data_IF_240653466884
#
_entry.id   IF_240653466884
#
_cell.length_a   1.000
_cell.length_b   1.000
_cell.length_c   1.000
_cell.angle_alpha   90.00
_cell.angle_beta   90.00
_cell.angle_gamma   90.00
#
_symmetry.space_group_name_H-M   'P 1'
#
loop_
_entity.id
_entity.type
_entity.pdbx_description
1 polymer ?
#
# COMPACT_ATOMS: atom_id res chain seq x y z
N UNK A 1 -19.86 -15.26 4.09
CA UNK A 1 -19.42 -14.51 2.82
C UNK A 1 -18.30 -14.63 2.34
N UNK A 2 -18.04 -14.63 0.77
CA UNK A 2 -16.51 -15.54 0.38
C UNK A 2 -16.03 -13.95 0.05
N UNK A 3 -15.00 -13.41 0.34
CA UNK A 3 -14.15 -12.56 0.04
C UNK A 3 -13.46 -12.96 -1.18
N UNK A 4 -13.43 -11.92 -2.02
CA UNK A 4 -12.87 -12.35 -3.57
C UNK A 4 -11.51 -11.06 -3.12
N UNK A 5 -10.24 -11.53 -3.66
CA UNK A 5 -9.01 -10.61 -3.47
C UNK A 5 -7.99 -10.39 -4.96
N UNK A 6 -8.02 -9.74 -4.82
CA UNK A 6 -7.24 -9.02 -6.05
C UNK A 6 -6.19 -8.73 -5.98
N UNK A 7 -4.46 -9.10 -6.64
CA UNK A 7 -3.61 -9.19 -6.70
C UNK A 7 -2.89 -8.32 -7.98
N UNK A 8 -2.26 -7.17 -7.42
CA UNK A 8 -2.04 -6.19 -8.98
C UNK A 8 -0.48 -6.67 -9.17
N UNK A 9 0.08 -6.96 -9.56
CA UNK A 9 1.41 -6.81 -10.22
C UNK A 9 2.18 -6.48 -11.27
N UNK A 10 3.36 -6.21 -10.99
CA UNK A 10 3.81 -5.75 -12.32
C UNK A 10 5.43 -5.71 -12.67
N UNK A 11 5.98 -5.47 -13.71
CA UNK A 11 7.46 -5.86 -14.17
C UNK A 11 8.27 -4.97 -13.57
N UNK A 12 7.82 -3.77 -13.24
CA UNK A 12 9.02 -3.05 -12.94
C UNK A 12 8.34 -2.24 -11.95
N UNK A 13 9.62 -1.22 -11.27
CA UNK A 13 8.77 0.00 -10.18
C UNK A 13 7.81 0.87 -11.18
N UNK A 14 7.75 2.09 -10.42
CA UNK A 14 6.44 3.11 -11.10
C UNK A 14 6.10 2.97 -12.48
N UNK A 15 5.67 1.67 -12.90
CA UNK A 15 4.49 1.20 -13.72
C UNK A 15 2.99 1.81 -13.62
N UNK A 16 2.83 2.08 -12.42
CA UNK A 16 1.81 2.64 -12.63
C UNK A 16 0.83 1.40 -11.63
N UNK A 17 1.20 0.41 -10.64
CA UNK A 17 0.28 -0.34 -10.43
C UNK A 17 -0.15 -0.13 -8.90
N UNK A 18 -0.41 1.31 -8.17
CA UNK A 18 -0.44 1.72 -7.16
C UNK A 18 -1.72 2.54 -7.74
N UNK A 19 -1.74 3.28 -9.00
CA UNK A 19 -2.72 3.88 -10.00
C UNK A 19 -3.83 2.89 -10.42
N UNK A 20 -3.61 2.34 -10.52
CA UNK A 20 -4.32 0.96 -10.82
C UNK A 20 -5.11 0.01 -9.81
N UNK A 21 -4.46 -0.04 -8.77
CA UNK A 21 -4.82 -0.75 -7.34
C UNK A 21 -6.08 0.50 -6.67
N UNK A 22 -5.22 1.70 -6.66
CA UNK A 22 -6.53 3.12 -6.37
C UNK A 22 -7.88 3.19 -7.11
N UNK A 23 -7.98 2.94 -8.82
CA UNK A 23 -9.21 2.83 -9.32
C UNK A 23 -9.72 1.92 -8.66
N UNK A 24 -9.20 0.64 -8.93
CA UNK A 24 -9.83 -0.38 -8.54
C UNK A 24 -10.80 -0.38 -7.08
N UNK A 25 -9.92 0.55 -6.21
CA UNK A 25 -10.90 0.37 -5.00
C UNK A 25 -11.83 1.26 -5.08
N UNK A 26 -11.69 2.52 -5.74
CA UNK A 26 -12.77 3.65 -6.32
C UNK A 26 -14.01 3.42 -6.81
N UNK A 27 -14.03 2.46 -8.02
CA UNK A 27 -15.02 2.22 -8.26
C UNK A 27 -15.76 0.81 -7.33
N UNK A 28 -14.88 -0.37 -7.19
CA UNK A 28 -15.90 -0.89 -6.16
C UNK A 28 -16.08 -0.32 -4.84
N UNK A 29 -15.95 0.67 -4.31
CA UNK A 29 -16.24 1.43 -3.60
C UNK A 29 -17.93 2.61 -3.53
N UNK A 30 -17.48 2.36 -4.97
CA UNK A 30 -18.73 3.47 -6.05
C UNK A 30 -19.55 2.36 -6.16
N UNK A 31 -19.61 1.42 -6.33
CA UNK A 31 -20.77 0.25 -6.42
C UNK A 31 -21.23 -0.32 -5.23
N UNK A 32 -20.93 0.55 -3.97
CA UNK A 32 -20.85 0.51 -2.63
C UNK A 32 -20.50 -1.14 -2.03
N UNK A 33 -19.51 -2.05 -2.94
CA UNK A 33 -18.70 -3.26 -1.77
C UNK A 33 -18.14 -2.28 -0.56
N UNK A 34 -17.41 -3.42 0.11
CA UNK A 34 -16.65 -2.91 1.38
C UNK A 34 -15.22 -4.07 1.13
N UNK A 35 -14.16 -2.72 1.02
CA UNK A 35 -13.12 -2.65 0.18
C UNK A 35 -11.78 -2.38 1.39
N UNK A 36 -10.95 -3.50 1.17
CA UNK A 36 -9.70 -3.27 2.18
C UNK A 36 -8.47 -3.24 0.90
N UNK A 37 -7.64 -2.77 1.19
CA UNK A 37 -6.37 -2.32 0.82
C UNK A 37 -4.94 -3.09 1.58
N UNK A 38 -3.82 -3.36 0.76
CA UNK A 38 -2.38 -3.95 1.35
C UNK A 38 -1.79 -3.00 0.50
N UNK A 39 -0.80 -2.92 1.06
CA UNK A 39 0.24 -2.06 0.22
C UNK A 39 1.10 -3.26 1.20
N UNK A 40 1.81 -4.36 0.61
CA UNK A 40 2.70 -5.52 1.95
C UNK A 40 4.00 -4.60 2.28
N UNK A 41 4.60 -4.28 1.61
CA UNK A 41 5.59 -3.64 1.23
C UNK A 41 6.13 -2.50 0.87
N UNK A 42 6.67 -1.30 1.02
CA UNK A 42 7.07 -0.57 0.51
C UNK A 42 8.77 0.59 1.18
N UNK A 43 9.08 0.99 0.36
CA UNK A 43 10.70 1.85 0.83
C UNK A 43 10.05 3.40 0.48
N UNK A 44 11.02 3.72 0.58
CA UNK A 44 11.17 5.46 -0.12
C UNK A 44 9.37 5.65 1.29
N UNK A 45 9.55 5.48 2.37
CA UNK A 45 8.51 5.85 3.26
C UNK A 45 9.36 6.75 3.68
N UNK A 46 8.11 8.47 4.44
CA UNK A 46 8.62 9.35 5.27
C UNK A 46 8.43 9.29 5.99
N UNK A 47 9.30 10.28 7.31
CA UNK A 47 8.73 9.73 9.08
C UNK A 47 7.67 11.32 8.82
N UNK A 48 7.23 10.78 10.12
CA UNK A 48 5.74 11.49 10.13
C UNK A 48 5.67 11.08 11.79
N UNK A 49 5.04 12.07 12.57
CA UNK A 49 4.33 12.33 13.61
C UNK A 49 3.92 10.52 14.07
N UNK A 50 3.01 10.12 13.20
CA UNK A 50 2.70 9.03 13.46
C UNK A 50 3.42 7.62 12.70
N UNK A 51 4.49 7.95 12.61
CA UNK A 51 5.73 6.93 12.04
C UNK A 51 6.18 7.17 10.54
N UNK A 52 6.02 6.07 10.03
CA UNK A 52 6.66 5.49 8.36
C UNK A 52 5.46 6.21 7.64
N UNK A 53 5.61 6.48 6.50
CA UNK A 53 4.07 6.68 5.54
C UNK A 53 4.64 6.40 4.30
N UNK A 54 4.02 5.59 3.78
CA UNK A 54 4.27 5.57 2.22
C UNK A 54 3.55 5.94 1.74
N UNK A 55 3.83 6.81 0.30
CA UNK A 55 2.56 7.50 -0.41
C UNK A 55 1.72 6.44 -0.91
N UNK A 56 2.34 5.46 -1.24
CA UNK A 56 1.28 4.37 -2.37
C UNK A 56 0.42 4.17 -1.23
N UNK A 57 0.86 3.21 -0.09
CA UNK A 57 -0.13 3.04 1.03
C UNK A 57 -1.18 4.05 1.65
N UNK A 58 -0.69 5.56 1.92
CA UNK A 58 -1.95 6.37 2.19
C UNK A 58 -2.77 6.87 1.05
N UNK A 59 -2.27 7.08 -0.41
CA UNK A 59 -3.20 6.84 -1.82
C UNK A 59 -4.15 5.44 -1.52
N UNK A 60 -3.88 4.34 -1.23
CA UNK A 60 -4.70 2.91 -1.20
C UNK A 60 -5.88 3.72 -0.32
N UNK A 61 -5.50 3.62 0.94
CA UNK A 61 -6.26 4.13 2.46
C UNK A 61 -7.63 4.67 1.79
N UNK A 62 -6.85 5.81 0.88
CA UNK A 62 -7.71 7.46 0.67
C UNK A 62 -8.86 6.58 -0.36
N UNK A 63 -8.07 6.47 -1.02
CA UNK A 63 -9.46 5.15 -2.78
C UNK A 63 -10.20 4.37 -1.79
N UNK A 64 -9.74 3.46 -0.87
CA UNK A 64 -10.63 2.40 -0.67
C UNK A 64 -11.76 2.93 0.62
N UNK A 65 -11.43 4.68 0.92
CA UNK A 65 -12.10 5.20 2.26
C UNK A 65 -12.13 3.64 3.43
N UNK A 66 -11.38 3.21 3.72
CA UNK A 66 -10.99 2.32 4.88
C UNK A 66 -10.47 2.85 6.10
N UNK A 67 -10.87 2.58 7.15
CA UNK A 67 -10.29 3.14 8.69
C UNK A 67 -9.43 1.67 8.74
N UNK A 68 -9.20 1.28 8.41
CA UNK A 68 -7.96 -0.51 8.69
C UNK A 68 -6.95 0.65 9.25
N UNK A 69 -6.03 0.11 10.22
CA UNK A 69 -4.95 0.91 10.76
C UNK A 69 -3.58 0.57 9.80
N UNK A 70 -3.29 1.68 9.80
CA UNK A 70 -2.10 1.71 8.72
C UNK A 70 -1.11 1.03 8.56
N UNK A 71 -0.85 -0.20 10.13
CA UNK A 71 0.23 -0.96 10.14
C UNK A 71 -0.60 -2.05 9.56
N UNK A 72 -2.01 -3.12 9.06
CA UNK A 72 -2.14 -3.86 8.31
C UNK A 72 -2.14 -2.91 7.18
N UNK A 73 -2.42 -2.22 6.55
CA UNK A 73 -2.24 -1.75 5.38
C UNK A 73 -1.03 -1.63 4.82
N UNK A 74 0.33 -1.37 5.52
CA UNK A 74 1.82 -1.66 4.73
C UNK A 74 2.24 -2.09 6.56
N UNK A 75 2.60 -3.26 6.37
CA UNK A 75 3.29 -3.81 7.49
C UNK A 75 4.63 -3.54 7.53
N UNK A 76 5.28 -3.43 6.40
CA UNK A 76 7.00 -3.62 6.26
C UNK A 76 7.04 -2.47 5.28
N UNK A 77 7.16 -1.01 6.22
CA UNK A 77 7.47 0.60 5.60
C UNK A 77 9.20 0.52 6.07
N UNK A 78 9.79 1.07 5.20
CA UNK A 78 11.15 1.34 4.88
C UNK A 78 11.43 2.76 4.77
N UNK A 79 11.98 3.31 5.38
CA UNK A 79 12.53 4.77 5.30
C UNK A 79 13.81 4.79 4.00
N UNK A 80 14.76 4.32 3.82
CA UNK A 80 15.36 4.28 2.10
C UNK A 80 14.89 4.12 1.13
N UNK A 81 14.96 5.07 0.01
CA UNK A 81 14.38 5.12 -0.72
C UNK A 81 15.48 4.21 -2.42
N UNK A 82 15.13 2.46 -1.50
CA UNK A 82 15.91 1.81 -2.39
C UNK A 82 14.96 0.63 -2.39
N UNK A 83 15.73 -0.72 -3.12
CA UNK A 83 14.91 -1.72 -3.20
C UNK A 83 14.43 -1.95 -1.82
N UNK A 84 13.14 -2.56 -1.54
CA UNK A 84 12.53 -3.43 -0.65
C UNK A 84 13.98 -4.50 0.45
N UNK A 85 14.12 -5.20 -0.56
CA UNK A 85 15.17 -6.52 0.24
C UNK A 85 16.63 -5.86 0.25
N UNK A 86 17.07 -4.13 -0.12
CA UNK A 86 18.30 -3.16 0.65
C UNK A 86 17.79 -2.82 1.80
N UNK A 87 16.58 -2.34 1.96
CA UNK A 87 16.03 -1.56 2.87
C UNK A 87 15.95 -2.41 3.92
N UNK A 88 15.30 -3.54 3.56
CA UNK A 88 15.45 -4.69 5.15
C UNK A 88 16.54 -4.80 5.85
N UNK A 89 17.41 -5.15 4.64
CA UNK A 89 18.85 -5.58 5.13
C UNK A 89 19.32 -4.27 5.92
N UNK A 90 19.56 -3.30 5.49
CA UNK A 90 19.43 -1.81 5.87
C UNK A 90 19.42 -1.51 7.63
N UNK A 91 18.04 -2.09 7.81
CA UNK A 91 17.09 -1.90 8.92
C UNK A 91 17.87 -2.85 10.16
N UNK A 92 18.25 -4.12 9.61
CA UNK A 92 18.71 -5.14 10.17
C UNK A 92 17.22 -5.88 10.56
N UNK A 93 16.65 -6.05 9.49
CA UNK A 93 15.07 -6.88 9.78
C UNK A 93 15.29 -8.00 8.50
#
# INVERSE_FOLDING_TARGET
MTARRIFVTGTDTAVGKTVVACALARGLKDLGARVEVMKPVASGAVRTPDGLRSADALALIEAARTVTPYALVNPYCFEPPVSPQIAAAEAMI
#
